data_IF_360157342265
#
_entry.id   IF_360157342265
#
_cell.length_a   1.000
_cell.length_b   1.000
_cell.length_c   1.000
_cell.angle_alpha   90.00
_cell.angle_beta   90.00
_cell.angle_gamma   90.00
#
_symmetry.space_group_name_H-M   'P 1'
#
loop_
_entity.id
_entity.type
_entity.pdbx_description
1 polymer ?
#
# COMPACT_ATOMS: atom_id res chain seq x y z
N UNK A 1 -63.02 -60.13 -8.45
CA UNK A 1 -62.22 -58.97 -7.45
C UNK A 1 -60.75 -58.80 -7.45
N UNK A 2 -60.34 -57.92 -7.67
CA UNK A 2 -58.49 -57.89 -7.71
C UNK A 2 -57.90 -58.93 -7.41
N UNK A 3 -56.57 -59.53 -8.04
CA UNK A 3 -55.25 -59.35 -7.32
C UNK A 3 -54.58 -59.84 -8.79
N UNK A 4 -53.31 -59.29 -9.08
CA UNK A 4 -52.48 -59.64 -9.89
C UNK A 4 -51.28 -59.97 -8.65
N UNK A 5 -50.33 -61.15 -9.43
CA UNK A 5 -48.87 -61.33 -9.25
C UNK A 5 -48.53 -61.62 -10.31
N UNK A 6 -47.30 -60.62 -10.97
CA UNK A 6 -46.67 -61.01 -11.78
C UNK A 6 -45.08 -61.37 -11.52
N UNK A 7 -44.21 -61.94 -11.80
CA UNK A 7 -43.18 -62.35 -11.19
C UNK A 7 -41.81 -61.50 -11.46
N UNK A 8 -40.77 -61.36 -10.76
CA UNK A 8 -39.95 -60.83 -10.82
C UNK A 8 -38.26 -61.25 -11.65
N UNK A 9 -38.19 -60.83 -13.04
CA UNK A 9 -37.47 -61.34 -13.42
C UNK A 9 -35.35 -60.08 -12.99
N UNK A 10 -34.75 -61.01 -11.95
CA UNK A 10 -33.59 -60.30 -12.08
C UNK A 10 -32.53 -59.36 -13.11
N UNK A 11 -31.92 -58.33 -12.83
CA UNK A 11 -31.04 -57.96 -13.80
C UNK A 11 -29.78 -57.31 -12.86
N UNK A 12 -28.86 -57.94 -13.12
CA UNK A 12 -27.53 -57.43 -12.46
C UNK A 12 -27.13 -56.05 -12.49
N UNK A 13 -26.31 -55.91 -10.90
CA UNK A 13 -25.97 -54.67 -10.46
C UNK A 13 -24.42 -54.60 -11.27
N UNK A 14 -24.15 -53.80 -12.33
CA UNK A 14 -23.38 -53.08 -12.61
C UNK A 14 -22.81 -51.70 -12.37
N UNK A 15 -21.53 -51.54 -11.52
CA UNK A 15 -20.83 -50.66 -10.83
C UNK A 15 -20.52 -49.31 -12.16
N UNK A 16 -21.19 -48.68 -12.19
CA UNK A 16 -20.93 -47.34 -12.93
C UNK A 16 -19.48 -46.47 -11.94
N UNK A 17 -18.41 -46.60 -12.42
CA UNK A 17 -17.08 -45.79 -11.83
C UNK A 17 -17.55 -44.24 -12.13
N UNK A 18 -18.06 -43.73 -10.97
CA UNK A 18 -18.08 -42.51 -11.26
C UNK A 18 -16.66 -41.55 -10.98
N UNK A 19 -16.35 -40.85 -12.08
CA UNK A 19 -15.14 -40.30 -12.26
C UNK A 19 -15.55 -39.03 -11.65
N UNK A 20 -15.23 -38.47 -10.52
CA UNK A 20 -15.35 -37.13 -9.86
C UNK A 20 -14.51 -36.42 -10.51
N UNK A 21 -14.31 -35.25 -10.89
CA UNK A 21 -13.49 -34.31 -11.13
C UNK A 21 -12.95 -33.91 -10.13
N UNK A 22 -11.84 -33.80 -9.26
CA UNK A 22 -11.26 -32.82 -8.34
C UNK A 22 -11.06 -31.40 -9.02
N UNK A 23 -12.50 -30.86 -8.28
CA UNK A 23 -12.27 -29.55 -9.10
C UNK A 23 -11.44 -28.84 -7.51
N UNK A 24 -10.10 -28.26 -8.10
CA UNK A 24 -8.82 -27.60 -7.50
C UNK A 24 -9.40 -26.55 -7.66
N UNK A 25 -10.48 -26.13 -6.74
CA UNK A 25 -10.38 -24.63 -6.23
C UNK A 25 -9.29 -23.77 -6.02
N UNK A 26 -8.22 -23.27 -6.62
CA UNK A 26 -7.33 -22.59 -6.39
C UNK A 26 -7.88 -21.43 -5.88
N UNK A 27 -7.24 -21.51 -3.99
CA UNK A 27 -7.74 -20.45 -3.31
C UNK A 27 -6.02 -19.65 -3.78
N UNK A 28 -6.73 -18.18 -4.26
CA UNK A 28 -5.86 -17.32 -4.22
C UNK A 28 -4.80 -17.15 -2.98
N UNK A 29 -3.46 -17.60 -2.88
CA UNK A 29 -2.27 -17.57 -1.74
C UNK A 29 -2.22 -16.11 -1.74
N UNK A 30 -2.79 -14.97 -0.89
CA UNK A 30 -2.95 -13.91 -0.18
C UNK A 30 -1.31 -14.06 0.62
N UNK A 31 -0.46 -13.39 0.49
CA UNK A 31 0.54 -12.82 1.32
C UNK A 31 0.32 -13.87 2.56
N UNK A 32 1.24 -13.96 3.14
CA UNK A 32 1.40 -14.71 4.91
C UNK A 32 1.71 -13.50 4.97
N UNK A 33 1.08 -13.01 6.37
CA UNK A 33 1.06 -11.78 7.20
C UNK A 33 2.57 -12.26 7.86
N UNK A 34 2.72 -13.59 8.50
CA UNK A 34 4.46 -14.05 9.09
C UNK A 34 4.60 -15.11 8.29
N UNK A 35 5.76 -15.53 8.40
CA UNK A 35 6.62 -16.39 7.97
C UNK A 35 5.87 -17.65 8.26
N UNK A 36 5.47 -18.17 6.84
CA UNK A 36 4.53 -20.07 6.80
C UNK A 36 5.59 -20.86 5.76
N UNK A 37 4.92 -22.03 6.49
CA UNK A 37 6.06 -23.11 5.85
C UNK A 37 5.87 -24.30 5.60
N UNK A 38 6.00 -25.45 4.93
CA UNK A 38 6.26 -26.76 5.02
C UNK A 38 7.51 -27.12 5.63
N UNK A 39 7.61 -28.30 6.81
CA UNK A 39 8.92 -29.04 6.91
C UNK A 39 8.24 -30.44 6.64
N UNK A 40 9.21 -31.03 5.57
CA UNK A 40 9.03 -32.55 4.72
C UNK A 40 10.35 -33.18 5.20
N UNK A 41 9.97 -34.49 5.96
CA UNK A 41 11.25 -35.28 5.72
C UNK A 41 11.02 -36.61 4.93
N UNK A 42 12.17 -37.10 3.78
CA UNK A 42 12.37 -37.67 3.17
C UNK A 42 13.77 -39.17 3.68
N UNK A 43 13.94 -40.53 3.74
CA UNK A 43 12.01 -41.14 4.44
C UNK A 43 11.49 -40.79 5.67
N UNK A 44 10.37 -40.85 5.64
CA UNK A 44 9.09 -40.68 6.95
C UNK A 44 9.51 -41.01 7.81
N UNK A 45 9.96 -42.63 7.30
CA UNK A 45 10.71 -43.39 8.45
C UNK A 45 12.19 -43.74 8.90
N UNK A 46 12.65 -43.51 9.51
CA UNK A 46 13.90 -43.78 10.16
C UNK A 46 14.18 -45.18 10.50
N UNK A 47 15.12 -45.73 9.74
CA UNK A 47 15.65 -47.43 10.32
C UNK A 47 17.32 -46.50 11.03
N UNK A 48 17.55 -47.25 11.72
CA UNK A 48 19.13 -47.19 12.39
C UNK A 48 20.05 -47.35 11.42
N UNK A 49 20.92 -46.23 11.27
CA UNK A 49 21.78 -46.09 9.95
C UNK A 49 21.13 -45.29 8.66
N UNK A 50 19.51 -44.30 8.82
CA UNK A 50 19.47 -43.96 7.95
C UNK A 50 19.54 -42.12 8.20
N UNK A 51 19.91 -41.24 6.75
CA UNK A 51 19.67 -39.95 6.67
C UNK A 51 18.67 -39.51 6.25
N UNK A 52 17.63 -39.11 6.76
CA UNK A 52 16.83 -38.20 6.46
C UNK A 52 17.13 -37.33 5.85
N UNK A 53 16.83 -36.98 4.77
CA UNK A 53 17.00 -35.37 4.03
C UNK A 53 15.28 -34.58 4.17
N UNK A 54 15.89 -33.68 5.04
CA UNK A 54 14.38 -32.46 5.51
C UNK A 54 14.72 -31.48 4.66
N UNK A 55 13.60 -31.13 3.75
CA UNK A 55 13.14 -30.10 3.01
C UNK A 55 12.22 -29.12 3.93
N UNK A 56 12.55 -28.36 4.25
CA UNK A 56 11.95 -26.69 4.94
C UNK A 56 11.63 -25.96 3.39
N UNK A 57 10.23 -25.74 3.36
CA UNK A 57 10.22 -24.52 2.01
C UNK A 57 9.41 -23.70 2.92
N UNK A 58 9.91 -22.42 3.18
CA UNK A 58 9.07 -21.06 3.85
C UNK A 58 8.63 -19.93 2.81
N UNK A 59 7.78 -19.21 3.02
CA UNK A 59 6.96 -18.26 2.26
C UNK A 59 6.97 -17.23 3.72
N UNK A 60 7.95 -16.23 2.74
CA UNK A 60 7.79 -14.85 3.94
C UNK A 60 6.87 -14.24 3.71
N UNK A 61 6.58 -12.77 3.87
CA UNK A 61 5.66 -11.79 3.54
C UNK A 61 6.38 -11.45 2.67
N UNK A 62 6.33 -10.78 1.38
CA UNK A 62 6.38 -9.44 0.79
C UNK A 62 6.55 -8.04 1.21
N UNK A 63 7.50 -7.21 1.30
CA UNK A 63 8.13 -6.00 2.40
C UNK A 63 7.18 -5.28 1.20
N UNK A 64 7.40 -4.07 1.80
CA UNK A 64 7.08 -2.62 0.69
C UNK A 64 8.26 -2.56 -0.10
N UNK A 65 9.40 -2.81 0.39
CA UNK A 65 10.57 -2.77 -0.55
C UNK A 65 10.79 -3.50 -2.01
N UNK A 66 10.00 -4.62 -1.48
CA UNK A 66 9.93 -5.90 -2.84
C UNK A 66 8.46 -5.36 -3.77
N UNK A 67 7.90 -4.71 -3.83
CA UNK A 67 6.63 -4.21 -4.11
C UNK A 67 7.17 -2.95 -4.69
N UNK A 68 7.31 -1.72 -4.12
CA UNK A 68 7.88 -0.30 -4.86
C UNK A 68 9.10 0.09 -3.99
N UNK A 69 9.61 0.85 -5.43
CA UNK A 69 10.58 2.03 -4.80
C UNK A 69 10.22 2.92 -4.23
N UNK A 70 11.18 3.31 -3.30
CA UNK A 70 10.74 4.91 -2.36
C UNK A 70 12.12 5.49 -2.93
N UNK A 71 11.73 7.11 -3.79
CA UNK A 71 12.57 7.37 -3.62
C UNK A 71 12.65 8.99 -2.75
N UNK A 72 13.46 9.54 -2.24
CA UNK A 72 13.46 10.20 -1.35
C UNK A 72 13.11 12.32 -2.31
N UNK A 73 12.71 12.62 -1.81
CA UNK A 73 11.65 12.27 0.09
C UNK A 73 10.44 11.95 0.02
N UNK A 74 10.08 10.75 -1.05
CA UNK A 74 8.98 9.87 -1.08
C UNK A 74 8.34 9.77 -2.56
N UNK A 75 9.12 10.37 -3.60
CA UNK A 75 8.26 9.50 -5.12
C UNK A 75 7.90 7.98 -4.51
N UNK A 76 7.24 7.52 -4.78
CA UNK A 76 6.80 6.20 -5.00
C UNK A 76 6.73 5.61 -5.84
N UNK A 77 7.02 4.08 -6.83
CA UNK A 77 6.91 3.41 -7.93
C UNK A 77 6.51 2.44 -7.69
N UNK A 78 6.17 1.61 -8.10
CA UNK A 78 5.40 0.47 -7.88
C UNK A 78 6.49 -0.57 -9.14
N UNK A 79 7.16 -1.75 -8.61
CA UNK A 79 7.67 -2.47 -9.49
C UNK A 79 6.55 -3.30 -10.48
N UNK A 80 5.32 -3.31 -9.69
CA UNK A 80 4.37 -4.10 -10.16
C UNK A 80 3.04 -3.77 -9.83
N UNK A 81 1.72 -3.70 -11.00
CA UNK A 81 0.53 -3.88 -10.80
C UNK A 81 0.10 -3.66 -9.04
N UNK A 82 -0.33 -3.00 -8.43
CA UNK A 82 -1.01 -2.65 -7.25
C UNK A 82 -2.17 -2.01 -7.16
N UNK A 83 -2.89 -2.54 -6.30
CA UNK A 83 -4.07 -1.72 -5.66
C UNK A 83 -3.45 -0.90 -3.99
N UNK A 84 -3.65 0.79 -4.32
CA UNK A 84 -3.78 1.53 -3.64
C UNK A 84 -4.36 2.12 -2.66
N UNK A 85 -4.44 1.97 -1.79
CA UNK A 85 -5.76 2.64 -0.50
C UNK A 85 -4.83 3.76 0.06
N UNK A 86 -5.56 5.13 0.09
CA UNK A 86 -4.82 6.55 1.01
C UNK A 86 -5.79 6.67 2.12
N UNK A 87 -5.07 6.78 3.33
CA UNK A 87 -6.05 7.07 4.37
C UNK A 87 -5.33 8.35 4.82
N UNK A 88 -5.94 9.38 5.75
CA UNK A 88 -5.28 10.68 6.47
C UNK A 88 -5.35 10.35 8.06
N UNK A 89 -4.33 10.15 8.44
CA UNK A 89 -3.79 10.02 9.86
C UNK A 89 -4.15 11.07 11.12
N UNK A 90 -3.06 12.43 9.74
CA UNK A 90 -3.19 13.32 10.60
C UNK A 90 -3.50 14.57 9.99
N UNK A 91 -3.82 15.52 10.03
CA UNK A 91 -4.12 17.18 9.67
C UNK A 91 -3.72 18.24 10.78
N UNK A 92 -2.72 18.38 11.24
CA UNK A 92 -2.29 18.72 12.78
C UNK A 92 -2.18 20.15 12.37
N UNK A 93 -2.32 20.94 11.63
CA UNK A 93 -1.72 22.74 10.97
C UNK A 93 -2.60 23.11 12.80
N UNK A 94 -2.02 23.73 13.55
CA UNK A 94 -2.19 25.08 14.41
C UNK A 94 -2.63 26.18 14.36
N UNK A 95 -3.65 27.05 14.43
CA UNK A 95 -3.01 28.20 14.44
C UNK A 95 -3.74 28.49 16.11
N UNK A 96 -2.40 29.43 16.52
CA UNK A 96 -2.80 29.98 17.88
C UNK A 96 -2.32 31.33 17.79
N UNK A 97 -3.75 32.03 18.76
CA UNK A 97 -3.16 33.63 19.22
C UNK A 97 -2.67 33.98 19.86
N UNK A 98 -1.96 35.15 20.24
CA UNK A 98 -0.84 35.15 21.13
C UNK A 98 -1.42 36.57 22.07
N UNK A 99 -0.99 36.57 23.59
CA UNK A 99 -1.44 37.92 24.19
C UNK A 99 -0.18 38.35 24.47
N UNK A 100 -0.06 40.05 24.98
CA UNK A 100 1.08 40.66 24.50
C UNK A 100 2.39 40.63 25.08
N UNK A 101 2.18 39.40 26.23
CA UNK A 101 3.26 38.52 26.95
C UNK A 101 3.68 37.67 25.73
N UNK A 102 3.27 36.95 24.49
CA UNK A 102 4.19 35.64 23.93
C UNK A 102 3.03 35.02 24.31
N UNK A 103 1.95 34.73 24.86
CA UNK A 103 1.67 33.79 25.83
C UNK A 103 0.24 33.42 24.60
N UNK A 104 0.20 31.48 23.90
CA UNK A 104 -1.20 31.51 23.64
C UNK A 104 -2.01 31.51 24.58
N UNK A 105 -2.92 32.41 23.63
CA UNK A 105 -5.39 32.77 24.95
C UNK A 105 -6.17 32.13 23.78
N UNK A 106 -5.56 31.44 22.31
CA UNK A 106 -6.24 30.90 21.66
C UNK A 106 -6.41 29.87 20.83
N UNK A 107 -6.61 29.01 20.33
CA UNK A 107 -6.32 28.08 19.27
C UNK A 107 -7.25 27.35 18.23
N UNK A 108 -7.08 26.83 17.36
CA UNK A 108 -7.92 26.46 16.22
C UNK A 108 -7.30 25.71 15.63
N UNK A 109 -7.49 24.37 15.47
CA UNK A 109 -6.99 23.54 14.21
C UNK A 109 -7.82 24.22 12.75
N UNK A 110 -6.63 24.06 11.45
CA UNK A 110 -7.04 24.91 10.30
C UNK A 110 -7.29 23.46 9.36
N UNK A 111 -8.17 24.29 8.25
CA UNK A 111 -8.04 23.38 7.13
C UNK A 111 -6.91 23.07 6.12
N UNK A 112 -6.40 21.62 6.25
CA UNK A 112 -5.25 21.38 5.52
C UNK A 112 -6.17 20.42 4.28
N UNK A 113 -5.16 20.88 3.50
CA UNK A 113 -5.39 20.26 2.27
C UNK A 113 -4.51 18.90 1.60
N UNK A 114 -4.41 17.84 1.07
CA UNK A 114 -3.98 16.61 0.88
C UNK A 114 -3.90 16.51 -0.64
N UNK A 115 -3.64 16.68 -1.62
CA UNK A 115 -3.18 16.01 -2.65
C UNK A 115 -2.33 14.88 -2.96
N UNK A 116 -2.89 14.44 -4.21
CA UNK A 116 -1.89 13.29 -5.03
C UNK A 116 -1.45 13.55 -6.58
N UNK A 117 -0.86 13.21 -6.67
CA UNK A 117 -0.43 13.02 -8.15
C UNK A 117 0.07 11.94 -8.27
N UNK A 118 -0.50 11.62 -9.53
CA UNK A 118 -0.39 9.90 -10.25
C UNK A 118 0.49 10.03 -11.81
N UNK A 119 1.47 9.30 -11.55
CA UNK A 119 2.35 9.59 -13.39
C UNK A 119 2.72 11.01 -13.39
N UNK A 120 2.63 11.46 -14.78
CA UNK A 120 2.01 12.37 -15.45
C UNK A 120 1.41 13.63 -15.41
N UNK A 121 0.10 13.20 -14.37
CA UNK A 121 -1.18 13.72 -14.22
C UNK A 121 -0.43 14.99 -13.21
N UNK A 122 -1.39 16.11 -12.94
CA UNK A 122 -1.77 17.02 -12.35
C UNK A 122 -2.15 16.70 -10.78
N UNK A 123 -1.41 17.29 -9.39
CA UNK A 123 -1.64 17.16 -8.18
C UNK A 123 -3.77 17.15 -8.19
N UNK A 124 -4.48 16.36 -7.23
CA UNK A 124 -5.90 16.32 -7.41
C UNK A 124 -6.06 16.19 -6.02
N UNK A 125 -6.92 16.85 -5.23
CA UNK A 125 -7.04 16.99 -4.50
C UNK A 125 -8.14 15.94 -3.47
N UNK A 126 -7.50 14.51 -2.83
CA UNK A 126 -8.05 13.77 -1.59
C UNK A 126 -8.02 13.68 -0.26
N UNK A 127 -8.17 15.20 0.31
CA UNK A 127 -8.66 15.53 1.37
C UNK A 127 -8.60 17.55 1.54
N UNK A 128 -9.45 17.59 2.06
CA UNK A 128 -9.68 18.89 2.88
C UNK A 128 -10.55 19.03 4.14
N UNK A 129 -9.62 19.51 5.17
CA UNK A 129 -10.32 19.31 6.63
C UNK A 129 -9.84 19.61 7.53
N UNK A 130 -10.26 19.58 8.67
CA UNK A 130 -9.30 20.14 10.16
C UNK A 130 -9.03 18.40 10.20
N UNK A 131 -8.12 18.76 11.63
CA UNK A 131 -7.63 17.71 12.56
C UNK A 131 -9.07 16.99 12.91
N UNK A 132 -10.02 17.78 13.53
CA UNK A 132 -11.31 17.16 14.32
C UNK A 132 -12.10 16.27 12.99
N UNK A 133 -11.78 16.23 11.80
CA UNK A 133 -12.20 15.69 10.85
C UNK A 133 -11.54 14.84 10.21
N UNK A 134 -10.26 14.45 10.99
CA UNK A 134 -9.74 13.03 9.96
C UNK A 134 -10.19 12.19 11.29
N UNK A 135 -10.16 10.51 9.99
CA UNK A 135 -11.17 9.74 10.64
C UNK A 135 -9.68 8.60 10.03
N UNK A 136 -8.97 8.08 10.36
CA UNK A 136 -7.97 7.06 10.88
C UNK A 136 -8.29 5.86 9.44
N UNK A 137 -9.36 5.55 9.85
CA UNK A 137 -10.33 4.01 9.15
C UNK A 137 -10.34 4.84 8.15
N UNK A 138 -10.69 6.01 7.66
CA UNK A 138 -11.43 6.28 6.33
C UNK A 138 -10.25 6.39 5.14
N UNK A 139 -10.91 5.56 4.15
CA UNK A 139 -10.05 5.76 3.01
C UNK A 139 -10.29 6.66 1.88
N UNK A 140 -9.83 7.77 2.24
CA UNK A 140 -10.15 8.68 0.99
C UNK A 140 -9.79 8.90 -0.27
N UNK A 141 -8.67 7.79 -0.69
CA UNK A 141 -8.61 7.64 -2.04
C UNK A 141 -8.31 6.11 -2.41
N UNK A 142 -8.95 5.37 -3.34
CA UNK A 142 -8.44 3.84 -3.83
C UNK A 142 -9.06 3.89 -5.51
N UNK A 143 -7.82 3.01 -5.58
CA UNK A 143 -7.50 2.77 -7.34
C UNK A 143 -6.35 1.64 -7.46
N UNK A 144 -6.13 1.13 -8.57
CA UNK A 144 -4.99 0.38 -9.02
C UNK A 144 -4.42 1.44 -9.42
N UNK A 145 -2.69 0.79 -9.76
CA UNK A 145 -1.37 1.59 -10.51
C UNK A 145 -1.03 1.23 -10.67
N UNK A 146 -0.47 1.08 -12.31
CA UNK A 146 0.69 0.42 -12.93
C UNK A 146 1.98 0.74 -12.41
N UNK A 147 2.75 -0.86 -12.73
CA UNK A 147 4.32 -0.43 -12.90
C UNK A 147 4.78 0.66 -12.97
N UNK A 148 5.78 1.21 -12.78
CA UNK A 148 6.50 2.05 -12.73
C UNK A 148 5.99 3.47 -13.32
N UNK A 149 4.34 3.68 -12.45
CA UNK A 149 3.96 4.97 -12.27
C UNK A 149 3.86 5.92 -11.32
N UNK A 150 4.63 7.04 -10.82
CA UNK A 150 4.99 7.69 -9.97
C UNK A 150 3.99 8.16 -9.58
N UNK A 151 4.13 7.92 -8.43
CA UNK A 151 3.22 8.55 -6.94
C UNK A 151 3.79 9.56 -6.15
N UNK A 152 2.99 10.42 -5.61
CA UNK A 152 3.33 11.75 -5.24
C UNK A 152 2.18 12.19 -4.33
N UNK A 153 3.04 12.70 -2.99
CA UNK A 153 2.00 13.50 -1.93
C UNK A 153 2.40 14.87 -1.71
N UNK A 154 1.31 15.72 -1.38
CA UNK A 154 1.40 16.88 -1.23
C UNK A 154 0.41 17.47 -0.31
N UNK A 155 1.26 19.25 0.29
CA UNK A 155 -0.18 19.53 1.45
C UNK A 155 -0.23 20.81 0.90
N UNK A 156 -0.92 21.89 2.22
CA UNK A 156 -1.22 23.04 2.29
C UNK A 156 -2.13 23.30 2.65
N UNK A 157 -2.20 24.17 3.62
CA UNK A 157 -3.50 24.71 4.63
C UNK A 157 -3.95 26.18 3.88
N UNK A 158 -5.12 26.60 4.66
CA UNK A 158 -5.63 28.04 4.63
C UNK A 158 -5.17 28.77 5.95
N UNK A 159 -4.36 29.68 5.53
CA UNK A 159 -3.92 31.22 6.16
C UNK A 159 -5.04 31.80 7.06
N UNK A 160 -4.81 32.61 7.98
CA UNK A 160 -6.14 33.27 8.51
C UNK A 160 -6.55 34.36 7.44
N UNK A 161 -5.76 34.72 7.16
CA UNK A 161 -6.39 35.75 5.84
C UNK A 161 -7.02 35.37 4.74
N UNK A 162 -7.47 33.82 4.58
CA UNK A 162 -7.96 33.01 3.52
C UNK A 162 -7.33 32.74 2.90
N UNK A 163 -6.07 32.81 2.35
CA UNK A 163 -4.53 32.38 1.31
C UNK A 163 -4.48 31.21 1.34
N UNK A 164 -3.93 30.25 0.62
CA UNK A 164 -3.60 29.15 0.77
C UNK A 164 -1.99 29.56 1.19
N UNK A 165 -1.24 28.80 2.59
CA UNK A 165 -0.11 28.34 2.55
C UNK A 165 0.93 28.08 1.40
N UNK A 166 2.35 28.12 1.73
CA UNK A 166 3.03 28.07 0.24
C UNK A 166 2.66 25.92 0.41
N UNK A 167 3.06 25.42 -1.06
CA UNK A 167 2.76 24.20 -1.29
C UNK A 167 4.03 23.03 -1.72
N UNK A 168 4.04 22.12 0.25
CA UNK A 168 5.35 21.58 -0.14
C UNK A 168 4.33 19.78 -0.66
N UNK A 169 5.30 19.21 -1.42
CA UNK A 169 5.40 17.83 -1.91
C UNK A 169 6.40 16.98 -1.97
N UNK A 170 6.38 15.34 -2.00
CA UNK A 170 7.21 14.81 -2.16
C UNK A 170 7.95 15.16 -4.03
N UNK A 171 7.91 16.02 -4.62
CA UNK A 171 8.64 16.35 -5.95
C UNK A 171 9.09 17.84 -5.85
N UNK A 172 8.95 18.63 -4.94
CA UNK A 172 9.03 19.85 -4.50
C UNK A 172 10.59 20.51 -3.27
N UNK A 173 10.44 19.28 -2.31
CA UNK A 173 10.82 19.92 -0.97
C UNK A 173 11.78 18.50 -0.44
N UNK A 174 13.16 18.53 -0.18
CA UNK A 174 13.34 17.22 0.25
C UNK A 174 13.66 16.71 2.11
N UNK A 175 12.83 18.28 3.11
CA UNK A 175 12.80 17.85 3.80
C UNK A 175 11.45 18.07 4.56
N UNK A 176 10.19 18.65 3.47
CA UNK A 176 9.17 19.16 4.58
C UNK A 176 8.07 17.66 4.44
N UNK A 177 8.91 17.01 3.51
CA UNK A 177 7.76 15.69 3.29
C UNK A 177 8.91 14.58 3.19
N UNK A 178 8.50 13.41 4.08
CA UNK A 178 9.27 12.14 4.64
C UNK A 178 8.72 11.01 4.35
N UNK A 179 8.71 10.34 3.39
CA UNK A 179 8.28 8.76 3.43
C UNK A 179 8.83 7.97 4.44
N UNK A 180 8.34 6.99 5.25
CA UNK A 180 8.94 6.23 5.79
C UNK A 180 8.00 4.54 5.57
N UNK A 181 8.98 3.77 5.38
CA UNK A 181 8.67 2.18 6.07
C UNK A 181 8.46 1.58 6.70
N UNK A 182 7.54 0.65 7.35
CA UNK A 182 8.05 -0.64 8.39
C UNK A 182 9.90 -0.68 8.74
N UNK A 183 10.12 -0.61 9.64
CA UNK A 183 11.57 -0.78 10.20
C UNK A 183 12.31 0.71 9.90
N UNK A 184 11.81 1.77 9.57
CA UNK A 184 12.96 3.31 9.41
C UNK A 184 12.43 3.98 10.90
N UNK A 185 13.65 4.16 11.16
CA UNK A 185 13.70 4.98 12.10
C UNK A 185 12.98 6.38 11.90
N UNK A 186 12.21 7.34 12.79
CA UNK A 186 11.82 8.37 12.54
C UNK A 186 12.49 9.34 12.78
N UNK A 187 12.77 10.48 11.74
CA UNK A 187 13.23 11.93 11.84
C UNK A 187 13.42 12.62 13.01
N UNK A 188 14.77 12.59 13.30
CA UNK A 188 15.50 13.43 14.18
C UNK A 188 14.83 14.55 14.24
N UNK A 189 13.79 15.21 14.46
CA UNK A 189 13.52 17.01 14.52
C UNK A 189 13.65 17.21 15.49
N UNK A 190 14.81 18.31 16.01
CA UNK A 190 14.68 18.37 17.66
C UNK A 190 13.54 19.10 18.02
N UNK A 191 13.31 18.83 19.20
CA UNK A 191 11.99 19.01 20.21
C UNK A 191 12.22 20.59 20.43
N UNK A 192 11.68 21.16 20.07
CA UNK A 192 12.07 22.88 20.87
C UNK A 192 11.05 22.70 21.39
N UNK A 193 11.49 23.62 23.19
CA UNK A 193 10.23 23.57 24.14
C UNK A 193 9.48 23.07 24.65
N UNK A 194 9.70 21.56 24.65
CA UNK A 194 8.86 20.71 25.14
C UNK A 194 7.52 20.01 24.36
N UNK A 195 7.47 20.21 23.20
CA UNK A 195 6.13 20.02 22.57
C UNK A 195 6.09 18.30 22.09
N UNK A 196 5.41 17.55 21.97
CA UNK A 196 5.38 16.72 21.63
C UNK A 196 5.78 16.04 20.50
N UNK A 197 6.80 15.12 20.32
CA UNK A 197 7.85 14.82 19.65
C UNK A 197 7.23 14.28 18.31
N UNK A 198 7.58 13.91 17.43
CA UNK A 198 7.01 13.52 15.64
C UNK A 198 7.00 11.68 16.55
N UNK A 199 7.94 11.05 17.30
CA UNK A 199 7.69 10.29 17.62
C UNK A 199 6.57 10.09 19.03
N UNK A 200 6.26 11.00 19.86
CA UNK A 200 5.38 10.97 20.52
C UNK A 200 3.48 10.53 19.54
N UNK A 201 3.93 11.41 18.61
CA UNK A 201 2.57 11.43 17.64
C UNK A 201 2.60 10.00 16.97
N UNK A 202 3.77 9.50 16.14
CA UNK A 202 3.60 8.08 15.56
C UNK A 202 3.98 6.77 16.88
N UNK A 203 3.97 7.02 18.08
CA UNK A 203 3.87 5.96 18.90
C UNK A 203 2.82 4.57 18.86
N UNK A 204 1.83 5.42 18.17
CA UNK A 204 0.59 3.97 18.01
C UNK A 204 1.15 3.13 16.71
N UNK A 205 2.10 3.49 16.15
CA UNK A 205 3.11 3.38 14.49
C UNK A 205 4.33 3.09 15.05
N UNK A 206 4.52 2.68 15.66
CA UNK A 206 6.30 2.57 16.43
C UNK A 206 6.38 1.09 17.38
N UNK A 207 7.29 0.25 17.29
CA UNK A 207 7.51 -0.75 17.92
C UNK A 207 8.22 -0.33 19.72
N UNK A 208 8.47 -1.44 20.08
CA UNK A 208 9.00 -1.17 21.34
C UNK A 208 10.76 -0.81 21.17
N UNK A 209 11.53 -0.87 20.44
CA UNK A 209 12.99 -0.21 19.85
C UNK A 209 12.55 1.38 19.24
N UNK A 210 11.60 1.30 19.14
CA UNK A 210 11.74 3.07 18.75
C UNK A 210 11.41 3.23 16.77
N UNK A 211 11.49 2.03 16.15
CA UNK A 211 11.21 2.15 14.74
C UNK A 211 9.76 2.33 14.50
N UNK A 212 9.74 2.38 13.21
CA UNK A 212 8.18 2.80 12.53
C UNK A 212 7.54 1.08 12.56
N UNK A 213 6.64 1.11 13.27
CA UNK A 213 5.61 -0.24 12.72
C UNK A 213 4.43 -0.15 12.13
N UNK A 214 4.57 -0.33 11.23
CA UNK A 214 2.86 -0.78 9.94
C UNK A 214 3.09 -2.06 9.49
N UNK A 215 1.91 -1.74 8.25
CA UNK A 215 1.72 -3.06 7.80
C UNK A 215 2.95 -3.09 6.64
N UNK A 216 3.63 -4.42 6.75
CA UNK A 216 4.53 -4.49 5.44
C UNK A 216 4.27 -4.05 4.11
N UNK A 217 3.42 -3.75 3.82
CA UNK A 217 3.14 -2.77 2.25
C UNK A 217 2.89 -1.79 2.72
N UNK A 218 2.81 -1.10 3.65
CA UNK A 218 2.52 0.37 4.38
C UNK A 218 3.65 1.29 3.83
N UNK A 219 3.34 2.20 2.94
CA UNK A 219 4.37 3.16 3.49
C UNK A 219 3.53 4.93 4.22
N UNK A 220 3.96 5.44 5.50
CA UNK A 220 3.60 6.15 5.74
C UNK A 220 4.36 7.71 5.66
N UNK A 221 3.37 8.66 5.08
CA UNK A 221 4.29 10.14 4.93
C UNK A 221 3.96 11.41 5.90
N UNK A 222 5.35 11.88 6.46
CA UNK A 222 5.26 12.56 7.23
C UNK A 222 5.38 14.23 6.59
N UNK A 223 4.21 14.64 6.98
CA UNK A 223 4.42 16.35 5.90
C UNK A 223 4.71 17.46 6.98
N UNK A 224 5.65 18.30 6.88
CA UNK A 224 5.66 19.80 7.44
C UNK A 224 5.32 20.65 6.73
N UNK A 225 4.14 21.82 6.96
CA UNK A 225 3.51 22.55 6.23
C UNK A 225 3.90 23.90 6.46
N UNK A 226 3.97 24.38 8.14
CA UNK A 226 4.18 25.85 8.87
C UNK A 226 5.52 26.04 8.69
N UNK A 227 6.77 25.68 8.80
CA UNK A 227 7.86 25.11 8.92
C UNK A 227 8.80 25.01 7.65
N UNK A 228 9.79 25.81 7.12
CA UNK A 228 11.07 25.40 6.20
C UNK A 228 12.24 25.38 6.96
N UNK A 229 12.84 26.00 8.04
CA UNK A 229 13.68 26.18 9.26
C UNK A 229 13.93 24.42 10.05
N UNK A 230 14.77 23.32 9.83
CA UNK A 230 14.24 22.03 10.64
C UNK A 230 14.84 22.23 12.24
N UNK A 231 15.23 23.66 12.74
CA UNK A 231 15.61 24.16 14.03
C UNK A 231 14.48 24.90 14.03
N UNK A 232 13.43 25.10 13.45
CA UNK A 232 12.22 25.91 14.06
C UNK A 232 11.72 24.60 15.20
N UNK A 233 11.14 25.00 16.37
CA UNK A 233 10.54 24.25 17.00
C UNK A 233 8.64 24.08 16.80
N UNK A 234 8.06 24.87 15.67
CA UNK A 234 7.06 24.62 14.93
C UNK A 234 7.29 23.23 13.80
N UNK A 235 8.91 22.75 13.46
CA UNK A 235 9.05 22.16 12.26
C UNK A 235 8.95 20.73 13.00
N UNK A 236 8.03 19.74 12.85
CA UNK A 236 7.82 18.84 13.47
C UNK A 236 7.09 17.52 12.75
N UNK A 237 7.30 17.66 11.34
CA UNK A 237 6.33 17.15 10.38
C UNK A 237 4.99 16.07 10.93
N UNK A 238 4.08 16.33 11.47
CA UNK A 238 2.89 16.20 11.93
C UNK A 238 1.98 17.45 11.22
N UNK A 239 1.73 18.53 10.68
CA UNK A 239 1.37 19.10 10.35
C UNK A 239 0.27 18.16 9.17
N UNK A 240 0.54 17.36 8.19
CA UNK A 240 -0.40 16.30 7.14
C UNK A 240 0.09 14.38 7.42
N UNK A 241 -0.16 13.82 8.15
CA UNK A 241 -0.02 12.44 7.86
C UNK A 241 -0.42 11.50 7.15
N UNK A 242 0.00 11.01 6.11
CA UNK A 242 -1.28 10.39 5.31
C UNK A 242 -0.07 8.39 5.72
N UNK A 243 -1.10 7.93 5.82
CA UNK A 243 -1.16 6.32 5.06
C UNK A 243 -1.15 5.40 3.91
N UNK A 244 -0.56 5.15 3.29
CA UNK A 244 -0.76 4.65 1.96
C UNK A 244 -0.27 2.89 1.93
N UNK A 245 -1.45 2.03 1.89
CA UNK A 245 -1.80 0.65 1.91
C UNK A 245 -1.40 0.03 0.37
N UNK A 246 -0.65 -0.95 -0.03
CA UNK A 246 -0.44 -1.18 -1.30
C UNK A 246 -1.03 -2.82 -0.98
N UNK A 247 -1.79 -3.59 -1.89
CA UNK A 247 -1.80 -4.85 -2.26
C UNK A 247 -1.91 -5.60 -3.45
N UNK A 248 -2.51 -6.40 -3.74
CA UNK A 248 -2.20 -7.24 -5.58
C UNK A 248 -3.95 -5.83 -6.05
N UNK A 249 -4.14 -6.04 -7.22
CA UNK A 249 -4.74 -5.69 -7.74
C UNK A 249 -6.07 -6.43 -7.79
N UNK A 250 -7.62 -5.66 -7.48
CA UNK A 250 -8.78 -6.66 -7.59
C UNK A 250 -8.64 -7.13 -8.99
N UNK A 251 -8.32 -8.87 -9.13
CA UNK A 251 -8.57 -9.32 -10.21
C UNK A 251 -7.07 -10.11 -10.67
N UNK A 252 -6.03 -10.06 -10.02
CA UNK A 252 -4.71 -10.67 -10.15
C UNK A 252 -5.00 -12.11 -10.04
N UNK A 253 -5.81 -13.03 -10.34
CA UNK A 253 -6.05 -14.91 -10.06
C UNK A 253 -4.45 -14.49 -10.90
N UNK A 254 -3.23 -15.04 -10.43
CA UNK A 254 -2.06 -15.82 -10.88
C UNK A 254 -1.43 -15.63 -12.08
N UNK A 255 -0.62 -14.38 -12.30
CA UNK A 255 0.12 -14.57 -14.10
C UNK A 255 1.37 -15.20 -13.88
N UNK A 256 1.23 -16.78 -13.75
CA UNK A 256 1.98 -17.77 -13.57
C UNK A 256 2.56 -17.52 -15.15
N UNK A 257 3.60 -17.31 -15.28
CA UNK A 257 4.37 -17.61 -16.23
C UNK A 257 4.18 -18.63 -17.29
N UNK A 258 3.34 -18.95 -18.09
CA UNK A 258 3.32 -20.28 -18.79
C UNK A 258 4.01 -19.62 -20.34
N UNK A 259 5.49 -19.78 -20.45
CA UNK A 259 5.91 -19.95 -21.77
C UNK A 259 5.39 -20.51 -22.59
N UNK A 260 4.83 -20.09 -23.83
CA UNK A 260 4.29 -20.62 -25.04
C UNK A 260 5.03 -20.48 -26.05
N UNK A 261 6.26 -20.78 -26.96
CA UNK A 261 7.06 -20.37 -27.91
C UNK A 261 5.88 -20.09 -29.33
N UNK A 262 5.80 -19.06 -29.52
CA UNK A 262 5.33 -18.99 -30.96
C UNK A 262 6.52 -18.63 -32.16
N UNK A 263 6.63 -19.77 -32.47
CA UNK A 263 7.61 -19.63 -34.01
C UNK A 263 7.48 -18.44 -34.54
N UNK A 264 8.35 -17.96 -35.71
CA UNK A 264 8.23 -16.74 -36.60
C UNK A 264 7.76 -17.43 -38.08
N UNK A 265 7.39 -16.59 -39.31
CA UNK A 265 7.72 -16.66 -40.27
C UNK A 265 6.97 -15.79 -40.91
N UNK A 266 8.00 -14.85 -41.81
CA UNK A 266 7.45 -14.22 -42.72
C UNK A 266 6.46 -13.10 -42.88
N UNK A 267 6.55 -11.98 -43.30
CA UNK A 267 7.20 -11.23 -44.18
C UNK A 267 6.36 -10.93 -45.18
N UNK A 268 6.24 -9.76 -45.75
CA UNK A 268 5.95 -8.99 -46.95
C UNK A 268 4.77 -7.56 -47.10
N UNK A 269 5.12 -6.17 -47.50
CA UNK A 269 5.49 -5.91 -48.62
C UNK A 269 4.45 -5.17 -48.68
N UNK A 270 4.10 -3.79 -48.62
CA UNK A 270 4.38 -2.92 -49.45
C UNK A 270 3.92 -1.93 -50.53
N UNK A 271 3.67 -1.28 -50.49
CA UNK A 271 3.10 -0.25 -51.79
C UNK A 271 1.42 0.65 -51.16
N UNK A 272 1.65 1.75 -50.92
CA UNK A 272 1.58 2.79 -52.00
C UNK A 272 0.63 3.65 -52.34
N UNK A 273 0.56 4.76 -51.77
CA UNK A 273 0.02 5.99 -52.55
C UNK A 273 -0.98 6.52 -53.21
N UNK A 274 -1.77 8.23 -52.62
CA UNK A 274 -2.10 9.25 -52.90
C UNK A 274 -4.03 8.91 -53.24
N UNK A 275 -3.94 9.92 -52.93
CA UNK A 275 -3.89 11.43 -52.68
C UNK A 275 -5.64 11.74 -52.29
N UNK A 276 -5.82 13.41 -52.71
CA UNK A 276 -6.96 14.31 -52.31
C UNK A 276 -6.97 15.39 -50.95
N UNK A 277 -6.96 16.66 -51.85
CA UNK A 277 -6.92 17.92 -51.59
C UNK A 277 -8.52 18.09 -51.42
N UNK A 278 -9.13 18.81 -50.21
CA UNK A 278 -9.79 19.99 -50.78
C UNK A 278 -10.04 20.54 -48.94
#
# INVERSE_FOLDING_TARGET
MRKQLIGILAISCGALGLIVPSIILGTGASDPNIPVGTLTAFPTQVQTGTHPNLTWDISYPESVEDIVEIEPPGTVIPNQDLHMEVRIVGASVKRVWLNQYGQVVDWEWVNTECQMKIGSGSYSRIFYGKQSQVNPNTVVDSRDVDEGTTIDFGGRYVQSNGSWSTWFSSTNCENNVIALKDGDNPPDVGALYGQQTVEDFLRPYMDTDGNIDIGPKDVIYLVELTHTNMNDGGFDLQDLVILVTFSDPVGSSGSGSSGSGSSGSGGYGGYGGYGGRH
#
